data_IF_115135954028
#
_entry.id   IF_115135954028
#
_cell.length_a   1.000
_cell.length_b   1.000
_cell.length_c   1.000
_cell.angle_alpha   90.00
_cell.angle_beta   90.00
_cell.angle_gamma   90.00
#
_symmetry.space_group_name_H-M   'P 1'
#
loop_
_entity.id
_entity.type
_entity.pdbx_description
1 polymer ?
#
# COMPACT_ATOMS: atom_id res chain seq x y z
N UNK A 1 -17.79 3.26 7.15
CA UNK A 1 -19.54 2.46 7.58
C UNK A 1 -20.35 2.53 6.86
N UNK A 2 -20.61 3.37 5.11
CA UNK A 2 -21.24 4.01 4.33
C UNK A 2 -20.74 2.22 3.04
N UNK A 3 -19.46 2.07 2.93
CA UNK A 3 -19.02 1.45 1.66
C UNK A 3 -19.44 -0.47 2.13
N UNK A 4 -19.37 -0.49 3.45
CA UNK A 4 -19.70 -1.95 3.72
C UNK A 4 -21.38 -2.37 3.84
N UNK A 5 -21.85 -1.19 4.21
CA UNK A 5 -23.22 -1.37 4.19
C UNK A 5 -23.76 -1.65 2.90
N UNK A 6 -23.59 -0.86 1.44
CA UNK A 6 -23.33 -1.12 -0.41
C UNK A 6 -23.55 -2.47 -0.63
N UNK A 7 -21.68 -2.86 -0.45
CA UNK A 7 -21.32 -4.20 -0.85
C UNK A 7 -22.32 -5.18 0.09
N UNK A 8 -22.73 -5.30 1.28
CA UNK A 8 -23.86 -6.21 2.19
C UNK A 8 -25.23 -6.12 1.00
N UNK A 9 -25.49 -5.57 0.40
CA UNK A 9 -26.72 -5.20 -0.39
C UNK A 9 -26.75 -5.60 -1.73
N UNK A 10 -25.61 -6.04 -2.77
CA UNK A 10 -25.47 -6.31 -3.66
C UNK A 10 -24.71 -7.48 -3.41
N UNK A 11 -24.00 -8.08 -2.83
CA UNK A 11 -23.18 -9.98 -2.91
C UNK A 11 -23.97 -10.34 -1.85
N UNK A 12 -24.39 -11.51 -1.94
CA UNK A 12 -25.11 -12.85 -1.39
C UNK A 12 -24.43 -12.81 0.23
N UNK A 13 -25.20 -12.67 1.27
CA UNK A 13 -24.65 -12.88 2.26
C UNK A 13 -24.19 -13.74 3.05
N UNK A 14 -23.96 -14.60 2.42
CA UNK A 14 -23.80 -16.42 2.64
C UNK A 14 -22.29 -15.57 2.50
N UNK A 15 -22.54 -15.59 0.96
CA UNK A 15 -20.42 -15.32 0.46
C UNK A 15 -19.57 -14.26 1.61
N UNK A 16 -20.30 -13.68 2.08
CA UNK A 16 -19.60 -12.49 2.96
C UNK A 16 -19.42 -12.80 4.43
N UNK A 17 -20.17 -13.88 4.69
CA UNK A 17 -20.17 -14.45 6.35
C UNK A 17 -18.67 -15.41 6.67
N UNK A 18 -18.21 -15.18 5.94
CA UNK A 18 -16.52 -16.46 5.31
C UNK A 18 -15.72 -15.47 6.28
N UNK A 19 -15.42 -14.51 6.03
CA UNK A 19 -14.50 -13.20 6.48
C UNK A 19 -15.16 -12.30 7.54
N UNK A 20 -13.86 -12.30 8.34
CA UNK A 20 -13.73 -11.23 9.46
C UNK A 20 -14.10 -9.85 8.87
N UNK A 21 -14.29 -8.65 9.97
CA UNK A 21 -14.61 -7.30 9.17
C UNK A 21 -12.91 -6.39 8.37
N UNK A 22 -12.14 -7.16 8.83
CA UNK A 22 -10.47 -6.40 8.21
C UNK A 22 -10.07 -7.47 6.89
N UNK A 23 -10.61 -8.75 6.77
CA UNK A 23 -10.75 -9.82 5.26
C UNK A 23 -11.72 -9.33 4.45
N UNK A 24 -12.77 -8.39 4.89
CA UNK A 24 -13.56 -8.16 3.92
C UNK A 24 -13.86 -6.70 3.68
N UNK A 25 -12.83 -5.90 4.59
CA UNK A 25 -12.17 -4.33 4.06
C UNK A 25 -10.98 -4.71 3.25
N UNK A 26 -10.30 -5.22 3.21
CA UNK A 26 -9.15 -5.91 2.60
C UNK A 26 -9.68 -6.23 1.30
N UNK A 27 -10.78 -6.90 1.17
CA UNK A 27 -11.21 -7.65 -0.16
C UNK A 27 -11.99 -6.27 -1.22
N UNK A 28 -12.62 -5.87 -0.14
CA UNK A 28 -13.00 -4.21 -0.64
C UNK A 28 -12.50 -3.31 -1.62
N UNK A 29 -11.31 -3.24 -0.48
CA UNK A 29 -10.35 -1.82 -0.76
C UNK A 29 -9.47 -2.12 -1.38
N UNK A 30 -9.15 -3.30 -1.71
CA UNK A 30 -7.89 -3.65 -2.37
C UNK A 30 -6.70 -3.85 -1.40
N UNK A 31 -5.59 -4.27 -1.78
CA UNK A 31 -4.65 -3.51 -1.45
C UNK A 31 -3.98 -2.18 -2.32
N UNK A 32 -4.09 -1.44 -1.59
CA UNK A 32 -3.17 0.04 -1.85
C UNK A 32 -1.53 -0.60 -2.20
N UNK A 33 -1.47 -0.61 -3.46
CA UNK A 33 0.03 -1.23 -4.18
C UNK A 33 0.53 0.21 -4.08
N UNK A 34 2.10 0.27 -3.74
CA UNK A 34 2.45 1.58 -3.78
C UNK A 34 3.05 1.74 -4.75
N UNK A 35 3.32 2.53 -5.83
CA UNK A 35 3.84 2.53 -7.02
C UNK A 35 5.05 3.11 -6.59
N UNK A 36 6.40 2.51 -6.27
CA UNK A 36 7.57 2.93 -6.05
C UNK A 36 8.24 4.02 -7.20
N UNK A 37 7.69 4.06 -8.27
CA UNK A 37 8.35 5.00 -9.36
C UNK A 37 8.03 6.60 -8.87
N UNK A 38 6.12 6.40 -8.38
CA UNK A 38 5.61 7.79 -8.05
C UNK A 38 6.22 7.91 -7.05
N UNK A 39 6.53 7.09 -6.02
CA UNK A 39 7.18 7.81 -4.62
C UNK A 39 8.70 8.41 -5.28
N UNK A 40 9.25 7.64 -5.85
CA UNK A 40 10.82 7.67 -6.01
C UNK A 40 10.77 9.16 -6.54
N UNK A 41 10.08 9.85 -7.84
CA UNK A 41 10.29 11.17 -8.51
C UNK A 41 9.60 12.43 -7.81
N UNK A 42 8.90 11.62 -6.67
CA UNK A 42 8.11 12.67 -5.79
C UNK A 42 8.57 13.16 -4.48
N UNK A 43 10.06 12.14 -4.44
CA UNK A 43 11.36 12.23 -3.41
C UNK A 43 12.09 13.66 -3.23
N UNK A 44 11.61 14.19 -2.28
CA UNK A 44 13.15 15.15 -2.04
C UNK A 44 14.17 15.44 -1.32
N UNK A 45 15.39 15.03 -1.73
CA UNK A 45 16.41 14.98 -0.55
C UNK A 45 17.08 15.86 -0.22
N UNK A 46 17.67 16.07 1.00
CA UNK A 46 18.14 16.85 1.39
C UNK A 46 19.59 17.08 1.81
N UNK A 47 20.70 17.89 2.81
CA UNK A 47 21.93 17.40 3.30
C UNK A 47 22.70 16.77 2.52
N UNK A 48 22.91 17.30 1.08
CA UNK A 48 23.54 17.26 -0.09
C UNK A 48 23.24 15.53 -0.96
N UNK A 49 22.48 15.13 -0.34
CA UNK A 49 21.82 13.88 -1.29
C UNK A 49 21.10 14.45 -2.32
N UNK A 50 21.01 13.27 -3.26
CA UNK A 50 20.33 13.24 -4.69
C UNK A 50 19.96 12.11 -4.99
N UNK A 51 19.20 12.02 -6.16
CA UNK A 51 18.56 10.67 -6.95
C UNK A 51 19.96 9.57 -6.68
N UNK A 52 20.89 10.37 -7.56
CA UNK A 52 22.07 9.57 -7.81
C UNK A 52 22.95 9.46 -6.94
N UNK A 53 23.04 9.59 -5.65
CA UNK A 53 23.72 9.52 -4.28
C UNK A 53 23.82 8.02 -4.15
N UNK A 54 24.45 7.45 -3.67
CA UNK A 54 24.91 5.89 -3.62
C UNK A 54 23.94 5.41 -2.78
N UNK A 55 23.98 5.92 -1.15
CA UNK A 55 23.01 5.86 -0.34
C UNK A 55 21.20 5.55 0.02
N UNK A 56 21.43 6.59 -1.37
CA UNK A 56 19.95 6.54 -2.26
C UNK A 56 19.48 5.59 -3.07
N UNK A 57 20.68 5.02 -3.80
CA UNK A 57 20.45 4.08 -4.55
C UNK A 57 20.08 2.55 -4.00
N UNK A 58 20.96 3.01 -2.68
CA UNK A 58 20.78 1.10 -2.53
C UNK A 58 19.50 1.32 -1.09
N UNK A 59 18.96 2.75 -0.93
CA UNK A 59 17.52 2.84 -0.03
C UNK A 59 16.59 2.04 -0.73
N UNK A 60 16.34 2.74 -1.88
CA UNK A 60 15.44 2.32 -3.40
C UNK A 60 15.87 0.66 -3.86
N UNK A 61 17.09 0.58 -3.98
CA UNK A 61 16.85 -0.93 -3.93
C UNK A 61 16.80 -2.04 -3.01
N UNK A 62 16.74 -1.48 -1.78
CA UNK A 62 16.19 -2.09 -0.80
C UNK A 62 14.81 -1.84 -0.42
N UNK A 63 13.88 -0.92 -0.74
CA UNK A 63 12.45 -0.70 -0.63
C UNK A 63 11.69 -1.56 -2.16
N UNK A 64 12.60 -1.43 -3.46
CA UNK A 64 12.04 -2.60 -4.05
C UNK A 64 12.00 -3.64 -3.65
N UNK A 65 12.73 -4.64 -3.06
CA UNK A 65 12.50 -6.15 -2.41
C UNK A 65 11.22 -6.23 -1.18
N UNK A 66 10.83 -4.72 -0.98
CA UNK A 66 9.74 -4.66 0.10
C UNK A 66 8.32 -5.32 -0.50
N UNK A 67 8.02 -5.78 0.08
CA UNK A 67 6.44 -6.20 -0.38
C UNK A 67 5.78 -5.07 0.36
N UNK A 68 4.14 -5.06 -0.11
CA UNK A 68 3.70 -4.13 0.37
C UNK A 68 3.27 -3.38 1.39
N UNK A 69 3.14 -4.58 2.00
CA UNK A 69 2.82 -4.15 4.27
C UNK A 69 4.51 -3.55 4.22
N UNK A 70 5.31 -3.67 3.97
CA UNK A 70 6.53 -3.76 4.38
C UNK A 70 6.83 -1.83 3.77
N UNK A 71 6.55 -1.63 2.63
CA UNK A 71 6.46 -0.59 2.20
C UNK A 71 5.05 0.34 3.12
N UNK A 72 4.02 0.11 3.19
CA UNK A 72 2.92 0.69 3.60
C UNK A 72 3.68 1.24 5.46
N UNK A 73 4.49 0.75 5.90
CA UNK A 73 4.85 0.55 7.15
C UNK A 73 5.88 1.62 6.95
N UNK A 74 6.62 2.02 5.90
CA UNK A 74 7.97 2.78 5.87
C UNK A 74 7.22 4.00 5.58
N UNK A 75 5.78 4.01 5.03
CA UNK A 75 5.16 5.44 5.11
C UNK A 75 4.61 6.15 6.17
N UNK A 76 4.19 5.03 7.00
CA UNK A 76 3.64 5.50 8.30
C UNK A 76 4.55 6.45 9.62
#
# INVERSE_FOLDING_TARGET
EEMLHLVLQVVDARLVSVFDARELELVIAGTAEIDLSDWRNNTEYRGGYHDNHIVIRWFWAAVERFNNEQRLRLLQ
#
